data_IF_843891351079
#
_entry.id   IF_843891351079
#
_cell.length_a   1.000
_cell.length_b   1.000
_cell.length_c   1.000
_cell.angle_alpha   90.00
_cell.angle_beta   90.00
_cell.angle_gamma   90.00
#
_symmetry.space_group_name_H-M   'P 1'
#
loop_
_entity.id
_entity.type
_entity.pdbx_description
1 polymer ?
#
# COMPACT_ATOMS: atom_id res chain seq x y z
N UNK A 1 5.13 -1.33 9.34
CA UNK A 1 5.63 -0.18 9.08
C UNK A 1 4.32 0.46 8.95
N UNK A 2 4.37 1.81 9.38
CA UNK A 2 2.78 2.61 9.49
C UNK A 2 2.57 3.20 8.49
N UNK A 3 1.48 3.33 8.61
CA UNK A 3 1.06 3.92 7.26
C UNK A 3 1.26 5.05 6.46
N UNK A 4 1.33 6.25 7.56
CA UNK A 4 2.03 7.48 7.69
C UNK A 4 3.44 7.35 7.10
N UNK A 5 4.03 6.48 6.97
CA UNK A 5 5.65 5.56 6.50
C UNK A 5 5.60 5.16 5.58
N UNK A 6 4.68 4.77 4.77
CA UNK A 6 4.56 3.81 3.92
C UNK A 6 3.95 4.78 2.23
N UNK A 7 5.30 4.93 1.59
CA UNK A 7 4.83 5.01 0.13
C UNK A 7 4.58 4.11 -0.61
N UNK A 8 3.31 3.92 -1.06
CA UNK A 8 3.06 2.99 -2.02
C UNK A 8 3.12 3.65 -3.10
N UNK A 9 4.09 2.50 -4.11
CA UNK A 9 4.20 2.96 -5.36
C UNK A 9 4.36 1.36 -6.70
N UNK A 10 3.76 2.23 -7.64
CA UNK A 10 3.58 0.91 -8.65
C UNK A 10 3.17 1.30 -9.82
N UNK A 11 3.50 0.78 -10.86
CA UNK A 11 3.26 0.92 -12.66
C UNK A 11 1.86 0.53 -12.87
N UNK A 12 1.03 0.91 -13.72
CA UNK A 12 -0.42 0.32 -14.31
C UNK A 12 0.61 -0.91 -15.50
N UNK A 13 -0.19 -2.11 -15.52
CA UNK A 13 0.01 -2.73 -16.35
C UNK A 13 -0.42 -2.56 -17.85
N UNK A 14 -1.48 -1.47 -18.26
CA UNK A 14 -1.58 -0.82 -19.51
C UNK A 14 -0.14 -0.03 -19.94
N UNK A 15 0.72 0.61 -18.86
CA UNK A 15 1.72 1.51 -19.27
C UNK A 15 2.75 -0.08 -19.83
N UNK A 16 3.03 -1.46 -20.26
CA UNK A 16 3.84 -1.58 -20.22
C UNK A 16 4.86 -1.24 -21.77
N UNK A 17 4.40 -0.66 -22.63
CA UNK A 17 5.17 -0.06 -23.48
C UNK A 17 6.04 1.29 -23.36
N UNK A 18 5.40 1.98 -22.10
CA UNK A 18 6.52 2.96 -21.53
C UNK A 18 7.13 2.82 -20.74
N UNK A 19 6.53 1.67 -19.82
CA UNK A 19 7.78 1.42 -18.63
C UNK A 19 7.72 -0.35 -18.22
N UNK A 20 8.48 -1.05 -19.57
CA UNK A 20 8.36 -2.46 -19.09
C UNK A 20 9.26 -3.45 -17.98
N UNK A 21 10.07 -2.66 -17.48
CA UNK A 21 10.72 -2.71 -16.36
C UNK A 21 9.65 -2.85 -15.24
N UNK A 22 8.62 -1.81 -14.89
CA UNK A 22 8.36 -2.15 -13.64
C UNK A 22 6.54 -2.11 -14.17
N UNK A 23 6.29 -2.11 -15.15
CA UNK A 23 4.52 -2.18 -15.36
C UNK A 23 4.14 -4.07 -14.58
N UNK A 24 2.94 -3.63 -13.98
CA UNK A 24 2.60 -4.48 -13.35
C UNK A 24 3.15 -4.83 -11.81
N UNK A 25 4.04 -3.90 -11.54
CA UNK A 25 4.93 -4.49 -10.30
C UNK A 25 4.32 -3.02 -9.22
N UNK A 26 4.48 -3.45 -8.00
CA UNK A 26 4.23 -2.60 -6.81
C UNK A 26 5.31 -3.20 -5.96
N UNK A 27 5.63 -1.78 -4.81
CA UNK A 27 6.41 -1.58 -3.59
C UNK A 27 5.70 -0.91 -2.49
N UNK A 28 5.71 -1.39 -1.59
CA UNK A 28 5.82 -0.09 -0.19
C UNK A 28 7.21 -0.10 0.23
N UNK A 29 7.49 0.91 0.32
CA UNK A 29 8.85 1.86 0.57
C UNK A 29 8.41 2.69 1.90
N UNK A 30 9.35 2.87 2.33
CA UNK A 30 9.74 4.26 3.97
C UNK A 30 9.34 5.30 2.89
N UNK A 31 8.99 6.25 3.57
CA UNK A 31 9.29 8.11 3.81
C UNK A 31 9.80 8.13 4.72
N UNK A 32 11.33 8.76 4.30
CA UNK A 32 11.28 9.63 2.73
C UNK A 32 11.76 8.46 2.15
N UNK A 33 11.78 8.59 0.86
CA UNK A 33 12.32 7.81 -0.06
C UNK A 33 13.86 8.25 -0.26
N UNK A 34 14.57 7.83 0.77
CA UNK A 34 16.16 8.15 0.90
C UNK A 34 16.80 7.72 -0.76
N UNK A 35 16.54 6.76 -1.18
CA UNK A 35 17.44 5.71 -2.26
C UNK A 35 16.53 6.04 -3.85
N UNK A 36 15.75 6.59 -3.54
CA UNK A 36 15.16 6.88 -4.89
C UNK A 36 14.58 6.06 -5.79
N UNK A 37 13.89 4.88 -4.86
CA UNK A 37 13.32 3.53 -5.43
C UNK A 37 11.78 3.54 -6.03
N UNK A 38 11.12 4.74 -5.37
CA UNK A 38 10.22 5.19 -5.86
C UNK A 38 10.06 5.43 -7.21
N UNK A 39 10.72 6.44 -7.42
CA UNK A 39 10.97 6.91 -8.81
C UNK A 39 10.68 6.04 -10.05
N UNK A 40 11.50 4.79 -9.98
CA UNK A 40 11.16 3.79 -10.72
C UNK A 40 9.61 3.29 -11.36
N UNK A 41 8.68 3.92 -10.50
CA UNK A 41 7.31 3.68 -10.59
C UNK A 41 6.81 4.67 -10.89
N UNK A 42 5.65 4.91 -11.72
CA UNK A 42 4.74 5.92 -12.47
C UNK A 42 4.29 6.41 -11.50
N UNK A 43 2.96 5.66 -10.51
CA UNK A 43 2.11 5.89 -9.97
C UNK A 43 3.00 5.62 -8.30
N UNK A 44 2.08 7.05 -7.16
CA UNK A 44 2.84 6.87 -5.92
C UNK A 44 1.02 7.55 -5.33
N UNK A 45 1.25 6.36 -4.28
CA UNK A 45 0.14 6.91 -2.85
C UNK A 45 0.80 6.52 -1.90
N UNK A 46 0.20 6.72 -0.61
CA UNK A 46 0.05 7.13 1.10
C UNK A 46 0.95 7.98 1.51
N UNK A 47 1.91 8.18 1.89
CA UNK A 47 2.99 8.84 2.50
C UNK A 47 3.56 10.03 1.73
N UNK A 48 3.50 9.47 0.23
CA UNK A 48 4.10 10.45 -1.09
C UNK A 48 2.90 12.06 -0.98
N UNK A 49 1.36 11.48 -0.04
CA UNK A 49 0.64 13.04 -0.58
C UNK A 49 0.34 13.25 1.01
N UNK A 50 0.65 14.99 0.81
CA UNK A 50 0.82 15.77 2.11
C UNK A 50 -0.57 15.46 2.72
N UNK A 51 -1.68 15.42 1.81
CA UNK A 51 -3.15 15.56 2.14
C UNK A 51 -2.92 13.74 2.73
N UNK A 52 -2.66 12.86 2.92
CA UNK A 52 -2.22 12.10 4.18
C UNK A 52 -2.59 12.41 5.27
N UNK A 53 -1.87 13.33 5.86
CA UNK A 53 -1.60 13.25 6.83
C UNK A 53 -2.84 14.22 8.23
N UNK A 54 -3.61 15.44 7.17
CA UNK A 54 -4.39 15.74 7.47
C UNK A 54 -5.71 14.85 7.92
N UNK A 55 -5.77 13.64 7.33
CA UNK A 55 -7.10 12.89 7.04
C UNK A 55 -7.38 12.22 9.33
N UNK A 56 -8.20 12.01 9.18
CA UNK A 56 -8.68 10.92 10.66
C UNK A 56 -8.23 9.60 10.24
N UNK A 57 -7.97 8.89 11.27
CA UNK A 57 -7.22 7.54 11.05
C UNK A 57 -8.19 6.89 10.72
N UNK A 58 -9.50 6.69 10.94
CA UNK A 58 -10.42 6.14 9.68
C UNK A 58 -10.32 6.29 8.06
N UNK A 59 -10.69 7.76 7.91
CA UNK A 59 -10.30 8.03 6.72
C UNK A 59 -8.72 7.67 6.44
N UNK A 60 -7.75 7.64 6.81
CA UNK A 60 -6.41 6.89 6.16
C UNK A 60 -7.23 5.67 5.93
N UNK A 61 -7.48 4.88 6.66
CA UNK A 61 -7.70 3.26 6.63
C UNK A 61 -8.64 2.95 5.59
N UNK A 62 -9.50 3.87 5.24
CA UNK A 62 -10.44 3.60 4.21
C UNK A 62 -9.45 3.76 3.30
N UNK A 63 -8.49 4.73 2.77
CA UNK A 63 -7.64 5.31 1.82
C UNK A 63 -7.08 4.43 1.13
N UNK A 64 -6.34 3.43 2.38
CA UNK A 64 -5.73 2.09 1.88
C UNK A 64 -5.97 0.93 1.56
N UNK A 65 -7.67 1.28 1.36
CA UNK A 65 -8.26 0.54 0.89
C UNK A 65 -8.67 0.90 -0.51
N UNK A 66 -9.11 2.01 -0.59
CA UNK A 66 -9.74 2.78 -2.00
C UNK A 66 -8.04 2.68 -2.82
N UNK A 67 -6.92 3.04 -2.23
CA UNK A 67 -5.60 2.87 -3.28
C UNK A 67 -5.43 0.82 -3.67
N UNK A 68 -6.01 0.32 -2.48
CA UNK A 68 -5.89 -1.21 -3.16
C UNK A 68 -6.54 -1.47 -4.42
N UNK A 69 -8.12 -1.32 -3.90
CA UNK A 69 -8.71 -1.45 -5.20
C UNK A 69 -8.48 -0.47 -6.53
N UNK A 70 -7.86 0.48 -6.24
CA UNK A 70 -7.36 1.80 -7.38
C UNK A 70 -6.66 0.67 -8.11
N UNK A 71 -5.27 0.34 -7.59
CA UNK A 71 -4.19 -0.64 -7.92
C UNK A 71 -4.62 -1.60 -8.94
N UNK A 72 -5.56 -2.58 -8.10
CA UNK A 72 -6.14 -4.00 -8.49
C UNK A 72 -7.61 -3.50 -9.69
N UNK A 73 -8.06 -2.79 -9.20
CA UNK A 73 -9.29 -3.03 -10.56
C UNK A 73 -8.91 -2.20 -11.66
N UNK A 74 -8.28 -0.70 -11.65
CA UNK A 74 -8.38 0.39 -12.34
C UNK A 74 -6.82 -0.03 -13.01
N UNK A 75 -6.09 -0.20 -12.40
CA UNK A 75 -4.77 -0.39 -13.12
C UNK A 75 -3.85 -1.71 -13.40
N UNK A 76 -5.07 -2.79 -13.15
CA UNK A 76 -4.99 -3.88 -13.52
C UNK A 76 -3.88 -5.16 -13.13
N UNK A 77 -4.04 -4.42 -11.82
CA UNK A 77 -2.08 -5.39 -10.87
C UNK A 77 -2.56 -6.65 -10.40
N UNK A 78 -2.24 -7.81 -10.13
CA UNK A 78 -2.36 -8.67 -9.57
C UNK A 78 -3.06 -8.61 -8.37
N UNK A 79 -3.99 -9.40 -7.96
CA UNK A 79 -4.70 -9.16 -6.37
C UNK A 79 -3.92 -9.44 -5.14
N UNK A 80 -2.84 -10.40 -5.81
CA UNK A 80 -2.24 -11.41 -4.76
C UNK A 80 -0.79 -10.81 -4.50
N UNK A 81 -0.18 -10.02 -5.93
CA UNK A 81 0.66 -9.02 -5.75
C UNK A 81 1.12 -7.74 -5.00
N UNK A 82 -0.33 -7.01 -5.20
CA UNK A 82 -0.73 -6.03 -4.12
C UNK A 82 -0.89 -6.40 -2.87
N UNK A 83 -1.66 -6.77 -2.61
CA UNK A 83 -1.92 -8.08 -1.27
C UNK A 83 -0.66 -8.05 -0.46
N UNK A 84 0.45 -8.68 -0.51
CA UNK A 84 1.79 -8.99 -0.74
C UNK A 84 2.71 -8.28 -0.28
N UNK A 85 2.32 -6.88 -0.99
CA UNK A 85 3.02 -5.57 -0.81
C UNK A 85 2.51 -4.91 0.19
N UNK A 86 1.23 -5.29 0.37
CA UNK A 86 -0.09 -4.01 1.21
C UNK A 86 0.40 -4.72 2.75
N UNK A 87 0.84 -5.96 3.30
CA UNK A 87 1.30 -6.61 3.80
C UNK A 87 2.26 -5.66 4.56
N UNK A 88 3.35 -5.32 3.69
CA UNK A 88 4.20 -4.32 4.32
C UNK A 88 3.93 -3.00 5.46
N UNK A 89 2.23 -2.77 5.73
CA UNK A 89 1.74 -1.62 6.14
C UNK A 89 0.65 -2.28 7.57
N UNK A 90 1.09 -2.03 8.28
CA UNK A 90 0.36 -2.05 9.93
C UNK A 90 -0.97 -2.09 9.94
N UNK A 91 -1.29 -0.93 9.81
CA UNK A 91 -3.00 -0.61 9.39
C UNK A 91 -3.87 -1.61 8.24
N UNK A 92 -3.30 -2.43 7.74
CA UNK A 92 -3.91 -3.37 6.62
C UNK A 92 -3.77 -4.55 7.63
N UNK A 93 -2.62 -4.79 7.61
CA UNK A 93 -2.51 -6.71 8.50
C UNK A 93 -3.66 -6.80 9.66
N UNK A 94 -3.66 -5.56 10.51
CA UNK A 94 -4.47 -5.29 11.79
C UNK A 94 -6.25 -5.36 11.16
N UNK A 95 -6.51 -5.35 9.57
CA UNK A 95 -7.79 -5.29 9.28
C UNK A 95 -8.32 -5.65 8.43
N UNK A 96 -7.71 -6.82 7.94
CA UNK A 96 -7.85 -8.21 7.25
C UNK A 96 -8.62 -8.87 7.76
N UNK A 97 -9.14 -10.12 7.28
CA UNK A 97 -9.65 -10.89 7.90
C UNK A 97 -9.06 -12.20 8.48
N UNK A 98 -9.08 -12.74 9.46
CA UNK A 98 -8.15 -13.31 10.82
C UNK A 98 -7.63 -14.64 9.58
N UNK A 99 -8.48 -15.04 8.71
CA UNK A 99 -8.12 -16.33 8.00
C UNK A 99 -7.07 -15.90 6.56
N UNK A 100 -6.83 -14.18 6.51
CA UNK A 100 -6.15 -13.94 5.05
C UNK A 100 -4.81 -14.75 5.82
N UNK A 101 -3.77 -15.17 4.40
CA UNK A 101 -2.43 -15.03 5.10
C UNK A 101 -2.13 -13.85 5.14
N UNK A 102 -0.98 -13.48 6.08
CA UNK A 102 -0.14 -12.05 6.22
C UNK A 102 -0.92 -11.49 7.61
N UNK A 103 -2.26 -11.42 7.81
CA UNK A 103 -3.06 -10.94 8.74
C UNK A 103 -2.06 -11.29 10.32
N UNK A 104 -2.48 -10.00 11.12
CA UNK A 104 -2.19 -9.85 12.58
C UNK A 104 -3.18 -9.73 13.06
N UNK A 105 -2.94 -9.67 14.60
CA UNK A 105 -4.00 -9.31 15.45
C UNK A 105 -3.43 -8.61 16.92
N UNK A 106 -3.93 -7.22 17.32
CA UNK A 106 -3.54 -6.79 18.41
C UNK A 106 -4.36 -7.24 19.39
N UNK A 107 -3.55 -8.45 20.13
CA UNK A 107 -3.77 -9.42 21.63
C UNK A 107 -4.79 -8.39 22.09
N UNK A 108 -6.09 -8.89 22.55
CA UNK A 108 -7.05 -7.96 23.70
C UNK A 108 -5.66 -7.69 24.87
N UNK A 109 -5.99 -6.27 25.03
CA UNK A 109 -5.56 -6.11 26.69
C UNK A 109 -5.54 -7.02 27.62
N UNK A 110 -4.85 -7.53 28.08
CA UNK A 110 -5.12 -8.84 29.41
C UNK A 110 -5.90 -8.20 30.52
N UNK A 111 -7.01 -8.48 30.89
CA UNK A 111 -7.92 -8.13 31.95
C UNK A 111 -7.48 -8.27 33.21
N UNK A 112 -7.11 -7.37 33.77
CA UNK A 112 -6.86 -7.17 35.06
C UNK A 112 -7.81 -7.56 36.27
#
# INVERSE_FOLDING_TARGET
>A
MKQLEAIIAWTPVRWAELRPETAGQIAVLPAPDTDGAAKRFMMRAGASSSALQALSEEARIARLFIDFQTIVVRDGLDPQAVHKAFLAIDEYRFRIAPDTEGAEFEDPPEED
#
